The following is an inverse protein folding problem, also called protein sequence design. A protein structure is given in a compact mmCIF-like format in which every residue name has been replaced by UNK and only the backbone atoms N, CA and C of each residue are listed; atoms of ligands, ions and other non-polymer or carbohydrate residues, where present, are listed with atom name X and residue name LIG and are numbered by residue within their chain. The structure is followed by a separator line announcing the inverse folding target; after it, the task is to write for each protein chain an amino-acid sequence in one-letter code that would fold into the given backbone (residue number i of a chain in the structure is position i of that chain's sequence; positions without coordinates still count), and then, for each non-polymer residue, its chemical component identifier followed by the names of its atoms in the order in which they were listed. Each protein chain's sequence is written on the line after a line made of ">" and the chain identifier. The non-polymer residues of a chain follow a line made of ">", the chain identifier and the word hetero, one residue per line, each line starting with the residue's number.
data_IF_668089102523
#
_entry.id   IF_668089102523
#
_cell.length_a   1.000
_cell.length_b   1.000
_cell.length_c   1.000
_cell.angle_alpha   90.00
_cell.angle_beta   90.00
_cell.angle_gamma   90.00
#
_symmetry.space_group_name_H-M   'P 1'
#
loop_
_entity.id
_entity.type
_entity.pdbx_description
1 polymer ?
#
# COMPACT_ATOMS: atom_id res chain seq x y z
N UNK A 1 -22.75 1.57 18.94
CA UNK A 1 -22.96 0.46 17.99
C UNK A 1 -21.85 0.08 16.19
N UNK A 2 -21.62 1.26 16.13
CA UNK A 2 -21.00 1.45 14.63
C UNK A 2 -19.31 1.19 15.17
N UNK A 3 -18.53 1.23 16.14
CA UNK A 3 -17.39 0.52 16.88
C UNK A 3 -17.36 -0.80 16.51
N UNK A 4 -18.87 -1.87 17.12
CA UNK A 4 -18.58 -3.00 17.39
C UNK A 4 -18.81 -3.44 15.93
N UNK A 5 -19.31 -3.01 14.84
CA UNK A 5 -19.58 -3.47 13.38
C UNK A 5 -18.15 -3.49 12.79
N UNK A 6 -17.02 -2.26 12.92
CA UNK A 6 -16.18 -1.81 12.10
C UNK A 6 -15.23 -3.17 12.81
N UNK A 7 -15.29 -3.77 14.39
CA UNK A 7 -14.07 -4.54 15.13
C UNK A 7 -14.77 -5.82 14.22
N UNK A 8 -15.91 -5.73 14.15
CA UNK A 8 -16.78 -7.75 13.55
C UNK A 8 -15.94 -7.50 11.82
N UNK A 9 -16.25 -6.45 11.51
CA UNK A 9 -15.63 -6.65 9.64
C UNK A 9 -14.02 -6.65 9.78
N UNK A 10 -13.45 -6.23 10.39
CA UNK A 10 -12.15 -6.24 10.41
C UNK A 10 -11.43 -7.74 10.51
N UNK A 11 -12.07 -8.47 11.48
CA UNK A 11 -11.57 -10.04 11.58
C UNK A 11 -12.46 -10.41 10.71
N UNK A 12 -13.34 -10.05 9.90
CA UNK A 12 -14.23 -11.32 8.95
C UNK A 12 -13.25 -11.01 7.51
N UNK A 13 -13.23 -9.68 7.54
CA UNK A 13 -12.27 -9.70 6.11
C UNK A 13 -10.48 -9.57 6.69
N UNK A 14 -10.28 -9.99 7.65
CA UNK A 14 -8.94 -10.92 7.33
C UNK A 14 -8.93 -12.13 7.39
N UNK A 15 -10.45 -12.61 8.26
CA UNK A 15 -10.25 -13.97 8.19
C UNK A 15 -10.76 -14.88 6.70
N UNK A 16 -11.20 -13.66 6.04
CA UNK A 16 -11.82 -14.11 4.09
C UNK A 16 -10.60 -13.69 3.67
N UNK A 17 -9.58 -13.29 3.69
CA UNK A 17 -8.16 -13.12 3.16
C UNK A 17 -7.17 -13.87 3.73
N UNK A 18 -7.09 -14.22 4.51
CA UNK A 18 -6.59 -15.76 5.19
C UNK A 18 -6.90 -17.57 4.36
N UNK A 19 -8.28 -17.17 4.19
CA UNK A 19 -9.15 -17.89 3.22
C UNK A 19 -8.59 -18.14 1.93
N UNK A 20 -8.93 -16.93 1.59
CA UNK A 20 -8.44 -17.00 -0.04
C UNK A 20 -6.72 -17.03 -0.62
N UNK A 21 -6.08 -16.65 0.30
CA UNK A 21 -5.08 -16.77 0.25
C UNK A 21 -4.25 -18.00 0.12
N UNK A 22 -5.50 -19.49 0.19
CA UNK A 22 -4.92 -20.53 -0.45
C UNK A 22 -5.57 -20.97 -1.22
N UNK A 23 -6.21 -20.00 -2.22
CA UNK A 23 -6.74 -20.52 -2.94
C UNK A 23 -6.43 -19.78 -4.23
N UNK A 24 -7.13 -19.97 -5.59
CA UNK A 24 -5.80 -19.87 -6.82
C UNK A 24 -6.87 -18.65 -7.57
N UNK A 25 -7.15 -17.52 -6.94
CA UNK A 25 -8.03 -16.66 -7.52
C UNK A 25 -7.59 -15.35 -7.46
N UNK A 26 -6.33 -14.78 -8.42
CA UNK A 26 -5.44 -13.32 -7.95
C UNK A 26 -6.53 -12.06 -7.29
N UNK A 27 -7.75 -11.89 -8.14
CA UNK A 27 -8.53 -11.23 -8.35
C UNK A 27 -9.30 -10.91 -7.46
N UNK A 28 -9.73 -12.17 -6.69
CA UNK A 28 -10.43 -12.29 -5.13
C UNK A 28 -10.13 -12.19 -4.08
N UNK A 29 -8.24 -12.82 -4.49
CA UNK A 29 -7.10 -12.78 -3.15
C UNK A 29 -6.57 -11.09 -2.86
N UNK A 30 -6.92 -10.27 -4.01
CA UNK A 30 -6.27 -8.84 -4.13
C UNK A 30 -7.78 -7.81 -3.50
N UNK A 31 -9.02 -8.10 -3.81
CA UNK A 31 -10.15 -7.45 -3.46
C UNK A 31 -10.08 -7.40 -2.00
N UNK A 32 -10.15 -8.77 -1.46
CA UNK A 32 -10.26 -9.13 -0.32
C UNK A 32 -9.15 -8.65 0.91
N UNK A 33 -7.51 -8.15 0.04
CA UNK A 33 -6.60 -7.81 1.10
C UNK A 33 -7.16 -6.41 1.10
N UNK A 34 -7.19 -5.87 0.03
CA UNK A 34 -8.26 -4.24 -0.18
C UNK A 34 -8.78 -4.06 1.26
N UNK A 35 -9.90 -4.54 0.60
CA UNK A 35 -11.07 -4.96 1.66
C UNK A 35 -10.75 -4.89 3.22
N UNK A 36 -9.77 -5.83 3.62
CA UNK A 36 -9.40 -5.63 5.24
C UNK A 36 -8.41 -4.17 5.31
N UNK A 37 -7.34 -4.01 4.73
CA UNK A 37 -7.02 -2.64 4.66
C UNK A 37 -7.78 -1.79 5.10
N UNK A 38 -8.82 -1.28 4.14
CA UNK A 38 -10.12 -0.25 3.73
C UNK A 38 -10.82 -0.10 5.55
N UNK A 39 -11.03 -1.23 6.07
CA UNK A 39 -11.47 -1.51 7.07
C UNK A 39 -10.90 -1.34 8.26
N UNK A 40 -9.57 -2.10 8.21
CA UNK A 40 -8.46 -1.50 9.08
C UNK A 40 -8.42 0.53 9.31
N UNK A 41 -8.12 1.20 7.74
CA UNK A 41 -7.76 2.02 7.71
C UNK A 41 -8.93 2.98 8.08
N UNK A 42 -10.17 2.54 8.02
CA UNK A 42 -11.52 3.20 7.97
C UNK A 42 -11.58 4.35 6.51
N UNK A 43 -11.08 3.87 5.68
CA UNK A 43 -10.55 4.61 4.18
C UNK A 43 -10.84 3.90 3.20
N UNK A 44 -11.52 4.48 1.79
CA UNK A 44 -11.59 3.42 0.73
C UNK A 44 -10.24 3.71 -0.57
N UNK A 45 -9.96 2.57 -0.90
CA UNK A 45 -8.15 2.62 -1.44
C UNK A 45 -8.41 3.68 -2.86
N UNK A 46 -9.26 4.03 -3.40
CA UNK A 46 -9.61 5.09 -4.06
C UNK A 46 -9.30 6.87 -3.52
N UNK A 47 -9.64 6.77 -2.32
CA UNK A 47 -9.58 8.01 -1.72
C UNK A 47 -8.55 9.09 -1.68
N UNK A 48 -8.80 10.43 -2.22
CA UNK A 48 -7.90 11.66 -2.08
C UNK A 48 -7.83 11.73 -0.36
N UNK A 49 -8.14 11.62 0.57
CA UNK A 49 -8.26 11.97 1.99
C UNK A 49 -7.41 10.75 2.78
N UNK A 50 -5.60 10.63 1.91
CA UNK A 50 -4.86 9.07 2.51
C UNK A 50 -4.08 10.32 3.47
N UNK A 51 -4.52 11.45 3.69
CA UNK A 51 -4.01 12.56 4.60
C UNK A 51 -4.21 12.57 6.14
N UNK A 52 -5.80 11.38 5.92
CA UNK A 52 -6.20 11.53 7.55
C UNK A 52 -5.99 10.13 8.26
N UNK A 53 -4.96 9.41 7.31
CA UNK A 53 -3.95 8.35 8.35
C UNK A 53 -3.08 9.09 9.45
N UNK A 54 -3.17 10.68 8.86
CA UNK A 54 -1.71 11.03 10.09
C UNK A 54 -2.07 11.23 11.21
N UNK A 55 -1.09 11.13 12.31
CA UNK A 55 -1.75 12.04 13.75
C UNK A 55 -2.06 13.58 13.26
N UNK A 56 -2.74 13.77 14.07
CA UNK A 56 -3.37 14.98 14.73
C UNK A 56 -4.28 15.66 12.84
N UNK A 57 -4.44 14.94 12.45
CA UNK A 57 -5.27 15.60 10.99
C UNK A 57 -6.73 14.93 10.63
N UNK A 58 -7.59 15.59 11.39
CA UNK A 58 -9.09 15.17 11.46
C UNK A 58 -9.78 15.76 10.26
N UNK A 59 -11.33 15.46 9.87
CA UNK A 59 -11.80 15.85 8.52
C UNK A 59 -11.40 16.87 7.99
N UNK A 60 -11.45 18.18 8.51
CA UNK A 60 -11.57 19.57 8.67
C UNK A 60 -10.25 19.45 7.84
N UNK A 61 -8.82 19.46 8.68
CA UNK A 61 -7.28 19.27 8.02
C UNK A 61 -7.34 18.55 6.49
N UNK A 62 -7.94 17.90 6.43
CA UNK A 62 -7.54 17.43 5.42
C UNK A 62 -8.45 17.45 4.12
N UNK A 63 -9.77 17.98 4.66
CA UNK A 63 -9.91 18.53 3.20
C UNK A 63 -9.35 19.86 3.17
N UNK A 64 -8.71 20.42 3.90
CA UNK A 64 -7.91 21.76 3.59
C UNK A 64 -6.99 21.34 2.95
N UNK A 65 -6.30 20.19 3.06
CA UNK A 65 -5.08 19.37 2.27
C UNK A 65 -5.15 19.11 0.76
N UNK A 66 -6.46 18.23 0.98
CA UNK A 66 -7.20 17.93 -0.50
C UNK A 66 -7.70 19.29 -1.16
N UNK A 67 -8.05 20.34 -0.83
CA UNK A 67 -8.31 21.43 -1.55
C UNK A 67 -7.13 21.80 -2.07
N UNK A 68 -6.35 21.87 -1.11
CA UNK A 68 -4.79 22.33 -2.15
C UNK A 68 -4.05 21.54 -2.89
N UNK A 69 -4.79 20.16 -2.95
CA UNK A 69 -4.17 19.60 -4.15
C UNK A 69 -2.92 18.63 -3.35
N UNK A 70 -3.12 18.39 -1.69
CA UNK A 70 -2.32 17.84 -1.15
C UNK A 70 -2.93 16.04 -0.98
N UNK A 71 -3.06 15.30 -1.80
CA UNK A 71 -3.85 14.16 -1.87
C UNK A 71 -3.11 13.13 -1.47
N UNK A 72 -1.61 12.83 -1.47
CA UNK A 72 -0.77 12.33 -1.36
C UNK A 72 0.23 11.53 -0.73
N UNK A 73 0.86 11.17 0.10
CA UNK A 73 1.77 11.41 0.88
C UNK A 73 2.71 11.67 -0.05
N UNK A 74 3.17 11.43 -0.82
CA UNK A 74 4.44 12.49 -1.55
C UNK A 74 4.30 13.84 -1.71
N UNK A 75 3.03 14.26 -2.09
CA UNK A 75 2.45 15.96 -2.47
C UNK A 75 2.82 16.45 -1.00
N UNK A 76 2.92 15.76 0.64
CA UNK A 76 3.12 16.48 1.42
C UNK A 76 4.55 16.43 1.63
N UNK A 77 5.33 15.00 1.66
CA UNK A 77 7.08 14.86 1.20
C UNK A 77 7.43 16.15 0.71
N UNK A 78 7.01 16.62 -0.49
CA UNK A 78 7.58 17.39 -1.57
C UNK A 78 6.68 18.76 -1.27
N UNK A 79 6.16 19.49 -0.85
CA UNK A 79 5.73 20.63 -0.32
C UNK A 79 6.96 21.82 0.53
N UNK A 80 6.72 22.29 0.68
CA UNK A 80 6.88 23.50 1.40
C UNK A 80 6.44 23.43 2.75
N UNK A 81 7.43 22.92 4.04
CA UNK A 81 6.66 22.95 4.74
C UNK A 81 5.88 24.30 5.68
N UNK A 82 6.14 25.11 4.84
CA UNK A 82 5.56 26.73 6.09
C UNK A 82 3.98 26.61 4.29
N UNK A 83 3.98 26.20 3.93
CA UNK A 83 2.96 26.09 2.91
C UNK A 83 1.68 24.99 3.71
N UNK A 84 2.20 24.32 4.47
CA UNK A 84 1.31 22.89 4.74
C UNK A 84 1.19 23.70 5.95
N UNK A 85 1.85 24.45 6.55
CA UNK A 85 1.24 25.29 8.26
C UNK A 85 0.07 26.23 7.98
N UNK A 86 0.62 27.28 6.20
CA UNK A 86 -0.33 28.04 6.02
C UNK A 86 -1.66 27.78 6.10
N UNK A 87 -1.72 26.42 4.91
CA UNK A 87 -3.17 25.29 4.40
C UNK A 87 -3.78 25.13 5.87
N UNK A 88 -3.26 24.42 6.92
CA UNK A 88 -3.88 24.04 8.14
C UNK A 88 -4.12 24.69 8.84
N UNK A 89 -3.69 26.69 8.47
CA UNK A 89 -3.27 27.13 9.67
C UNK A 89 -2.66 27.05 11.11
N UNK A 90 -1.38 26.91 11.30
CA UNK A 90 -0.62 25.78 12.16
C UNK A 90 0.63 26.94 12.10
N UNK A 91 1.06 27.12 13.37
CA UNK A 91 2.18 27.61 13.81
C UNK A 91 3.48 26.52 13.60
N UNK A 92 4.79 27.33 12.82
CA UNK A 92 5.85 26.55 12.72
C UNK A 92 6.22 26.12 14.34
N UNK A 93 6.73 24.66 14.56
CA UNK A 93 7.51 23.90 13.04
C UNK A 93 6.59 22.86 12.33
N UNK A 94 5.08 22.97 12.91
CA UNK A 94 4.06 21.93 12.58
C UNK A 94 4.12 21.07 11.11
N UNK A 95 4.91 22.17 9.96
CA UNK A 95 4.71 21.34 8.33
C UNK A 95 6.06 20.73 8.27
N UNK A 96 6.96 20.79 9.09
CA UNK A 96 8.01 19.83 9.20
C UNK A 96 7.93 18.73 9.96
N UNK A 97 6.89 18.57 11.07
CA UNK A 97 6.77 17.91 12.09
C UNK A 97 5.94 16.43 11.22
N UNK A 98 4.83 17.25 10.06
CA UNK A 98 3.99 16.57 9.62
C UNK A 98 4.88 15.79 8.58
N UNK A 99 5.94 16.10 8.07
CA UNK A 99 7.01 15.56 6.81
C UNK A 99 7.23 14.43 7.67
N UNK A 100 8.10 14.90 8.99
CA UNK A 100 8.66 13.76 9.29
C UNK A 100 8.01 12.48 9.70
N UNK A 101 6.27 12.84 10.14
CA UNK A 101 5.66 11.79 10.58
C UNK A 101 5.28 10.82 8.86
N UNK A 102 5.43 11.59 7.90
CA UNK A 102 5.04 10.99 6.66
C UNK A 102 6.32 10.27 6.25
N UNK A 103 7.82 10.62 6.60
CA UNK A 103 9.03 9.67 6.19
C UNK A 103 8.94 8.78 7.07
N UNK A 104 8.32 8.38 8.28
CA UNK A 104 7.78 7.14 8.96
C UNK A 104 7.30 6.38 7.83
N UNK A 105 6.07 6.61 7.21
CA UNK A 105 5.77 5.53 6.28
C UNK A 105 6.32 4.88 5.49
N UNK A 106 6.09 3.72 5.27
CA UNK A 106 6.77 2.29 4.48
C UNK A 106 6.68 3.34 3.12
N UNK A 107 7.60 3.16 1.83
CA UNK A 107 7.67 3.41 0.83
C UNK A 107 8.35 2.18 -0.08
N UNK A 108 7.74 2.23 -1.55
CA UNK A 108 8.26 0.67 -2.10
C UNK A 108 8.13 1.21 -3.46
N UNK A 109 8.93 0.93 -4.49
CA UNK A 109 8.54 0.63 -5.81
C UNK A 109 8.48 -0.40 -6.46
N UNK A 110 7.78 -0.75 -7.41
CA UNK A 110 7.51 -1.95 -7.97
C UNK A 110 7.47 -2.16 -9.57
N UNK A 111 8.67 -3.01 -9.86
CA UNK A 111 8.47 -2.97 -11.57
C UNK A 111 8.77 -4.28 -11.59
N UNK A 112 8.24 -4.75 -12.83
CA UNK A 112 8.08 -6.23 -13.53
C UNK A 112 8.64 -5.78 -15.10
N UNK A 113 10.10 -6.45 -15.18
CA UNK A 113 10.20 -6.52 -16.79
C UNK A 113 10.44 -7.98 -17.42
N UNK A 114 9.90 -8.07 -18.22
CA UNK A 114 10.51 -8.82 -19.48
C UNK A 114 11.54 -9.64 -20.00
N UNK A 115 12.63 -10.20 -19.17
CA UNK A 115 14.12 -10.56 -19.79
C UNK A 115 14.00 -12.15 -20.71
N UNK A 116 13.70 -12.51 -21.92
CA UNK A 116 14.30 -13.53 -22.15
C UNK A 116 13.24 -14.25 -22.21
N UNK A 117 13.34 -15.77 -21.37
CA UNK A 117 12.24 -16.66 -20.81
C UNK A 117 11.94 -16.48 -19.24
N UNK A 118 11.94 -15.71 -18.73
CA UNK A 118 11.73 -15.30 -17.35
C UNK A 118 10.92 -13.40 -17.41
N UNK A 119 10.48 -13.38 -16.60
CA UNK A 119 10.01 -12.52 -15.70
C UNK A 119 10.36 -11.83 -14.25
N UNK A 120 11.33 -10.59 -14.15
CA UNK A 120 11.80 -10.54 -12.82
C UNK A 120 11.37 -9.47 -12.61
N UNK A 121 10.68 -9.42 -11.47
CA UNK A 121 9.86 -9.03 -10.53
C UNK A 121 10.79 -7.74 -9.64
N UNK A 122 10.93 -7.13 -9.47
CA UNK A 122 12.04 -6.23 -8.36
C UNK A 122 10.98 -5.41 -7.35
N UNK A 123 11.16 -5.42 -6.22
CA UNK A 123 10.80 -4.49 -5.24
C UNK A 123 11.51 -3.73 -4.51
N UNK A 124 11.47 -2.12 -5.22
CA UNK A 124 12.51 -1.42 -4.88
C UNK A 124 12.30 -0.64 -3.00
N UNK A 125 12.95 -0.41 -2.37
CA UNK A 125 12.54 -0.59 -0.84
C UNK A 125 13.62 0.99 -0.97
N UNK A 126 12.40 2.32 -0.90
CA UNK A 126 12.77 3.41 -0.80
C UNK A 126 12.71 3.40 0.51
N UNK A 127 11.71 3.33 1.42
CA UNK A 127 11.89 3.28 2.83
C UNK A 127 10.90 2.44 3.75
N UNK A 128 11.24 1.41 4.32
CA UNK A 128 10.94 0.48 5.12
C UNK A 128 9.86 0.69 5.98
N UNK A 129 9.87 1.91 6.63
CA UNK A 129 9.37 2.69 7.41
C UNK A 129 9.86 2.33 8.99
N UNK A 130 8.89 2.87 10.12
CA UNK A 130 9.26 2.65 11.49
C UNK A 130 8.29 1.47 11.94
N UNK A 131 7.37 0.84 11.38
CA UNK A 131 6.57 -0.02 12.33
C UNK A 131 7.19 -1.21 11.77
N UNK A 132 7.62 -2.24 13.04
CA UNK A 132 8.24 -3.29 12.36
C UNK A 132 6.96 -4.70 12.30
N UNK A 133 5.56 -4.30 12.85
CA UNK A 133 4.37 -4.78 12.60
C UNK A 133 3.83 -4.69 11.34
N UNK A 134 4.49 -3.83 10.18
CA UNK A 134 3.92 -3.64 9.32
C UNK A 134 4.55 -4.53 8.23
N UNK A 135 3.04 -5.31 7.88
CA UNK A 135 3.28 -5.99 6.44
C UNK A 135 2.71 -5.83 5.58
N UNK A 136 3.37 -6.46 4.08
CA UNK A 136 3.16 -6.10 2.55
C UNK A 136 2.84 -8.04 2.07
N UNK A 137 1.83 -7.98 1.06
CA UNK A 137 1.45 -8.75 0.78
C UNK A 137 1.99 -8.34 -1.02
N UNK A 138 2.64 -9.52 -1.35
CA UNK A 138 3.40 -9.17 -3.20
C UNK A 138 2.29 -10.49 -3.93
N UNK A 139 1.54 -9.93 -4.73
CA UNK A 139 0.64 -10.89 -5.73
C UNK A 139 0.96 -10.30 -6.73
N UNK A 140 1.52 -12.05 -8.22
CA UNK A 140 1.23 -11.99 -9.40
C UNK A 140 0.57 -12.94 -9.65
N UNK A 141 -0.20 -12.20 -10.70
CA UNK A 141 -1.01 -13.29 -11.80
C UNK A 141 -1.20 -12.68 -12.66
N UNK A 142 -2.59 -12.85 -13.53
CA UNK A 142 -3.08 -13.08 -14.99
C UNK A 142 -3.98 -12.31 -15.18
N UNK A 143 -5.01 -11.86 -16.11
CA UNK A 143 -5.91 -11.49 -16.04
C UNK A 143 -6.67 -13.27 -16.22
N UNK A 144 -6.22 -14.04 -16.41
CA UNK A 144 -7.68 -15.16 -16.10
C UNK A 144 -7.45 -15.50 -14.57
N UNK A 145 -7.12 -14.94 -14.11
CA UNK A 145 -7.11 -14.92 -12.45
C UNK A 145 -6.22 -15.68 -11.66
N UNK A 146 -5.33 -16.35 -12.48
CA UNK A 146 -4.18 -17.20 -11.90
C UNK A 146 -3.21 -16.40 -11.18
N UNK A 147 -2.88 -17.25 -10.21
CA UNK A 147 -1.53 -16.98 -9.16
C UNK A 147 -0.03 -17.19 -9.49
N UNK A 148 0.61 -16.55 -9.94
CA UNK A 148 2.09 -16.92 -10.30
C UNK A 148 2.81 -16.89 -9.19
N UNK A 149 2.86 -15.76 -8.21
CA UNK A 149 3.26 -15.74 -7.12
C UNK A 149 2.68 -14.64 -6.14
N UNK A 150 2.94 -15.52 -4.79
CA UNK A 150 1.58 -14.92 -3.72
C UNK A 150 3.16 -14.69 -2.89
N UNK A 151 3.38 -13.65 -2.15
CA UNK A 151 5.01 -13.88 -0.67
C UNK A 151 4.07 -12.85 0.22
N UNK A 152 3.98 -13.18 1.34
CA UNK A 152 3.38 -12.14 2.56
C UNK A 152 4.83 -12.12 3.12
N UNK A 153 5.04 -10.30 3.53
CA UNK A 153 6.26 -9.88 4.58
C UNK A 153 5.53 -9.21 5.61
N UNK A 154 6.09 -10.24 6.50
CA UNK A 154 5.63 -9.78 8.44
C UNK A 154 6.69 -9.34 8.52
N UNK A 155 7.87 -8.74 8.80
CA UNK A 155 9.02 -8.49 9.30
C UNK A 155 9.70 -7.21 8.53
N UNK A 156 10.44 -6.44 8.94
CA UNK A 156 11.56 -5.76 7.76
C UNK A 156 12.76 -6.06 7.55
N UNK A 157 12.59 -7.48 7.86
CA UNK A 157 14.09 -8.22 7.44
C UNK A 157 14.49 -8.49 6.19
N UNK A 158 13.09 -8.46 4.96
CA UNK A 158 13.56 -8.22 3.76
C UNK A 158 13.90 -6.88 3.12
N UNK A 159 13.49 -5.95 4.31
CA UNK A 159 13.81 -4.30 3.85
C UNK A 159 15.45 -3.99 4.35
N UNK A 160 16.07 -5.12 4.55
CA UNK A 160 17.87 -5.02 4.84
C UNK A 160 17.89 -4.94 3.43
N UNK A 161 18.17 -5.57 2.57
CA UNK A 161 18.80 -5.24 1.33
C UNK A 161 17.64 -4.12 0.71
N UNK A 162 18.16 -3.14 -0.30
CA UNK A 162 17.36 -1.65 -1.14
C UNK A 162 16.44 -2.72 -1.98
N UNK A 163 16.63 -3.52 -2.45
CA UNK A 163 15.52 -4.36 -3.28
C UNK A 163 15.56 -6.10 -2.90
N UNK A 164 14.29 -6.58 -3.21
CA UNK A 164 13.97 -8.16 -3.38
C UNK A 164 13.65 -8.15 -4.85
N UNK A 165 14.10 -9.26 -5.29
CA UNK A 165 13.82 -9.25 -6.77
C UNK A 165 13.88 -10.71 -6.98
N UNK A 166 12.68 -11.42 -7.58
CA UNK A 166 12.29 -12.70 -7.85
C UNK A 166 12.07 -12.66 -9.74
N UNK A 167 13.01 -13.86 -9.85
CA UNK A 167 12.52 -14.60 -11.61
C UNK A 167 11.45 -15.48 -11.30
N UNK A 168 10.03 -15.24 -12.55
CA UNK A 168 9.38 -16.30 -12.46
C UNK A 168 9.20 -16.69 -13.83
N UNK A 169 9.71 -18.29 -13.82
CA UNK A 169 9.77 -18.59 -15.49
C UNK A 169 8.53 -18.47 -16.21
N UNK A 170 8.72 -18.05 -17.08
CA UNK A 170 7.48 -18.04 -18.57
C UNK A 170 6.73 -18.70 -19.09
N UNK A 171 7.26 -20.24 -18.93
CA UNK A 171 6.41 -21.36 -18.81
C UNK A 171 5.59 -21.62 -17.58
N UNK A 172 5.24 -20.96 -16.54
CA UNK A 172 4.08 -21.47 -15.52
C UNK A 172 2.94 -19.97 -16.41
N UNK A 173 3.49 -19.03 -17.52
CA UNK A 173 2.33 -18.26 -17.61
C UNK A 173 2.13 -18.44 -18.79
N UNK A 174 2.27 -19.79 -20.05
CA UNK A 174 2.34 -19.59 -20.89
C UNK A 174 0.76 -18.78 -21.83
N UNK A 175 -0.55 -19.16 -20.85
CA UNK A 175 -1.80 -18.47 -21.99
C UNK A 175 -1.84 -17.50 -21.13
N UNK A 176 -0.99 -16.73 -19.92
CA UNK A 176 -1.41 -15.33 -19.60
C UNK A 176 -1.19 -14.11 -20.63
N UNK A 177 -2.35 -13.14 -20.94
CA UNK A 177 -2.08 -12.10 -22.23
C UNK A 177 -1.55 -11.06 -21.27
N UNK A 178 -1.73 -10.77 -19.75
CA UNK A 178 -1.72 -9.48 -19.26
C UNK A 178 -1.02 -10.44 -17.72
N UNK A 179 0.43 -9.36 -17.54
CA UNK A 179 0.95 -10.02 -16.38
C UNK A 179 0.77 -9.39 -14.92
N UNK A 180 0.05 -8.99 -14.12
CA UNK A 180 0.07 -7.87 -13.04
C UNK A 180 0.45 -8.45 -11.57
N UNK A 181 0.97 -7.38 -11.65
CA UNK A 181 2.48 -7.45 -9.75
C UNK A 181 1.70 -6.83 -9.11
N UNK A 182 1.14 -6.37 -8.06
CA UNK A 182 0.48 -6.10 -6.82
C UNK A 182 1.20 -5.78 -5.79
N UNK A 183 1.84 -5.16 -5.17
CA UNK A 183 2.03 -4.88 -3.67
C UNK A 183 1.22 -4.08 -2.55
N UNK A 184 0.63 -4.86 -1.67
CA UNK A 184 -0.65 -4.31 -0.92
C UNK A 184 -0.24 -4.33 0.03
N UNK A 185 -0.13 -2.70 0.95
CA UNK A 185 -0.04 -3.17 2.49
C UNK A 185 -0.91 -3.74 3.25
N UNK A 186 -1.13 -3.97 4.41
CA UNK A 186 -2.33 -3.94 5.29
C UNK A 186 -2.38 -3.08 6.27
N UNK A 187 -1.63 -2.39 6.20
CA UNK A 187 -1.85 -0.67 6.74
C UNK A 187 -2.29 0.76 6.97
N UNK A 188 -1.76 0.85 5.63
CA UNK A 188 -1.49 2.30 4.96
C UNK A 188 -2.54 2.59 3.02
N UNK A 189 -3.50 3.01 3.25
CA UNK A 189 -3.61 3.27 2.09
C UNK A 189 -2.77 4.75 1.22
N UNK A 190 -3.02 4.29 0.31
CA UNK A 190 -2.27 5.09 -1.04
C UNK A 190 -0.66 4.86 -0.83
N UNK A 191 -0.13 3.76 -0.75
CA UNK A 191 1.26 3.42 -0.79
C UNK A 191 1.10 2.01 -0.84
N UNK A 192 0.11 1.38 -2.09
CA UNK A 192 -0.03 0.25 -2.86
C UNK A 192 0.73 0.05 -4.14
N UNK A 193 1.48 -0.89 -4.34
CA UNK A 193 1.94 -0.58 -5.75
C UNK A 193 1.64 -1.87 -6.83
N UNK A 194 1.25 -1.42 -8.33
CA UNK A 194 1.18 -2.33 -8.79
C UNK A 194 1.54 -1.79 -10.45
N UNK A 195 2.40 -2.83 -11.07
CA UNK A 195 3.43 -3.17 -12.46
C UNK A 195 2.59 -4.17 -13.04
N UNK A 196 2.49 -3.68 -14.52
CA UNK A 196 2.52 -4.64 -15.44
C UNK A 196 2.86 -5.07 -16.98
#
# INVERSE_FOLDING_TARGET
>A
EAIRFIKIGERLTKGMSLYLWKLSHANTLLSSLVLAKCLNCQLWEDTQYVVRQLPGIGPALASLLVSAGKTSFDSITDANPRDLERILNRHPPFGNQLQEVVWRIPRFGLRLILTGEQIELTVDIINPGDNPHHSVNLIVGDNNNNIFLRQRFQDNSWTLNKEYIVKIPLKICKEASVIEAHLISDSWVGIDQKAS
#
